data_IF_587236486221
#
_entry.id   IF_587236486221
#
_cell.length_a   1.000
_cell.length_b   1.000
_cell.length_c   1.000
_cell.angle_alpha   90.00
_cell.angle_beta   90.00
_cell.angle_gamma   90.00
#
_symmetry.space_group_name_H-M   'P 1'
#
loop_
_entity.id
_entity.type
_entity.pdbx_description
1 polymer ?
#
# COMPACT_ATOMS: atom_id res chain seq x y z
N UNK A 1 -1.27 4.86 8.13
CA UNK A 1 -2.59 5.22 7.71
C UNK A 1 -2.73 5.24 6.18
N UNK A 2 -3.78 4.68 5.88
CA UNK A 2 -4.22 4.27 4.74
C UNK A 2 -4.55 6.01 3.92
N UNK A 3 -5.55 6.67 5.11
CA UNK A 3 -5.58 8.20 4.67
C UNK A 3 -4.67 9.28 5.87
N UNK A 4 -4.96 10.29 5.65
CA UNK A 4 -4.37 11.20 6.52
C UNK A 4 -5.60 12.28 6.61
N UNK A 5 -6.65 12.43 6.06
CA UNK A 5 -7.57 13.66 6.54
C UNK A 5 -9.06 12.51 5.81
N UNK A 6 -10.19 13.10 6.41
CA UNK A 6 -11.21 12.79 5.85
C UNK A 6 -11.85 12.66 4.30
N UNK A 7 -11.18 13.70 3.72
CA UNK A 7 -11.15 13.45 2.27
C UNK A 7 -10.30 12.86 1.52
N UNK A 8 -9.54 12.29 1.78
CA UNK A 8 -9.02 11.01 1.53
C UNK A 8 -9.55 9.82 2.16
N UNK A 9 -9.86 9.35 2.67
CA UNK A 9 -11.17 8.63 3.62
C UNK A 9 -12.63 8.69 2.71
N UNK A 10 -12.89 9.52 2.06
CA UNK A 10 -14.07 9.70 1.59
C UNK A 10 -13.44 9.04 0.13
N UNK A 11 -12.66 9.65 -0.59
CA UNK A 11 -11.86 8.78 -1.61
C UNK A 11 -11.70 7.50 -1.95
N UNK A 12 -11.15 6.83 -0.52
CA UNK A 12 -10.92 5.36 -0.25
C UNK A 12 -12.41 4.69 -0.28
N UNK A 13 -13.32 5.14 0.33
CA UNK A 13 -14.73 4.84 -0.13
C UNK A 13 -15.28 4.55 -1.06
N UNK A 14 -14.63 5.80 -1.86
CA UNK A 14 -15.48 6.09 -3.35
C UNK A 14 -14.95 4.84 -4.18
N UNK A 15 -13.72 4.59 -4.50
CA UNK A 15 -13.01 3.89 -5.10
C UNK A 15 -13.04 2.34 -4.76
N UNK A 16 -12.76 1.99 -3.78
CA UNK A 16 -12.49 0.72 -3.22
C UNK A 16 -12.97 -0.38 -3.86
N UNK A 17 -14.87 0.19 -4.11
CA UNK A 17 -15.24 -1.14 -5.23
C UNK A 17 -15.02 -1.71 -6.35
N UNK A 18 -14.60 -0.17 -7.08
CA UNK A 18 -14.28 -0.43 -8.18
C UNK A 18 -13.22 -0.81 -8.86
N UNK A 19 -12.28 -0.36 -7.56
CA UNK A 19 -10.92 -1.12 -7.04
C UNK A 19 -10.92 -2.64 -7.27
N UNK A 20 -11.99 -3.11 -5.93
CA UNK A 20 -11.87 -4.38 -6.38
C UNK A 20 -12.66 -5.18 -7.31
N UNK A 21 -13.49 -4.86 -8.10
CA UNK A 21 -13.94 -5.73 -9.38
C UNK A 21 -13.00 -5.83 -10.52
N UNK A 22 -12.28 -4.77 -10.56
CA UNK A 22 -11.08 -5.19 -11.22
C UNK A 22 -10.20 -6.09 -10.87
N UNK A 23 -9.80 -6.52 -9.39
CA UNK A 23 -9.03 -7.33 -8.97
C UNK A 23 -7.46 -6.73 -8.16
N UNK A 24 -8.18 -4.95 -7.73
CA UNK A 24 -7.16 -4.44 -6.79
C UNK A 24 -7.65 -4.23 -5.29
N UNK A 25 -6.42 -3.98 -4.54
CA UNK A 25 -6.74 -3.58 -3.17
C UNK A 25 -5.67 -1.94 -3.33
N UNK A 26 -6.79 -1.02 -2.69
CA UNK A 26 -6.02 0.30 -2.72
C UNK A 26 -5.53 -0.03 -1.22
N UNK A 27 -4.04 0.65 -1.47
CA UNK A 27 -3.41 0.67 -0.27
C UNK A 27 -3.13 1.90 0.44
N UNK A 28 -2.97 3.09 -0.20
CA UNK A 28 -3.01 4.15 -0.08
C UNK A 28 -3.58 5.35 -0.90
N UNK A 29 -4.24 6.05 -0.43
CA UNK A 29 -4.69 7.45 -1.37
C UNK A 29 -3.96 8.95 -0.39
N UNK A 30 -3.36 9.96 -1.19
CA UNK A 30 -2.99 11.06 -0.79
C UNK A 30 -3.07 12.10 -1.51
N UNK A 31 -3.54 13.37 -1.39
CA UNK A 31 -3.76 14.77 -1.82
C UNK A 31 -2.72 15.31 -1.57
N UNK A 32 -1.85 15.88 -2.28
CA UNK A 32 -1.28 16.79 -1.90
C UNK A 32 -1.08 17.81 -3.15
N UNK A 33 -0.13 18.91 -2.77
CA UNK A 33 0.51 20.08 -3.72
C UNK A 33 -1.09 21.05 -3.57
N UNK A 34 -0.52 22.24 -3.65
CA UNK A 34 -1.36 23.51 -3.55
C UNK A 34 -1.84 23.75 -4.90
N UNK A 35 -0.92 24.77 -5.68
CA UNK A 35 -0.86 25.09 -7.33
C UNK A 35 -1.34 23.83 -8.07
N UNK A 36 -0.77 23.11 -8.09
CA UNK A 36 -0.73 21.65 -9.16
C UNK A 36 -1.44 20.58 -8.06
N UNK A 37 -2.38 20.38 -7.80
CA UNK A 37 -2.94 19.20 -6.80
C UNK A 37 -2.65 17.72 -7.61
N UNK A 38 -2.22 16.80 -6.74
CA UNK A 38 -2.02 15.65 -7.01
C UNK A 38 -2.54 14.53 -6.15
N UNK A 39 -3.76 13.28 -6.87
CA UNK A 39 -4.29 12.69 -6.33
C UNK A 39 -3.74 11.01 -6.04
N UNK A 40 -2.46 10.41 -5.41
CA UNK A 40 -1.77 9.54 -5.27
C UNK A 40 -2.46 8.69 -4.90
N UNK A 41 -2.25 7.18 -5.87
CA UNK A 41 -3.17 6.12 -5.35
C UNK A 41 -1.88 4.82 -5.73
N UNK A 42 -2.02 4.31 -4.04
CA UNK A 42 -1.39 3.14 -4.38
C UNK A 42 -2.21 2.09 -3.72
N UNK A 43 -1.99 0.89 -4.96
CA UNK A 43 -2.84 -0.68 -5.03
C UNK A 43 -1.87 -1.47 -5.51
N UNK A 44 -2.64 -2.48 -5.12
CA UNK A 44 -1.64 -3.55 -5.39
C UNK A 44 -3.19 -4.63 -5.62
N UNK A 45 -2.21 -5.83 -6.37
CA UNK A 45 -3.47 -7.29 -7.07
C UNK A 45 -3.47 -8.18 -5.69
N UNK A 46 -4.86 -8.25 -5.48
CA UNK A 46 -5.53 -9.01 -4.32
C UNK A 46 -4.86 -10.41 -4.51
N UNK A 47 -4.34 -10.77 -5.71
CA UNK A 47 -4.11 -12.37 -6.13
C UNK A 47 -2.56 -12.44 -5.16
N UNK A 48 -1.68 -11.87 -5.10
CA UNK A 48 -0.35 -12.06 -5.02
C UNK A 48 0.42 -10.43 -4.62
N UNK A 49 -0.26 -9.57 -4.21
CA UNK A 49 -0.18 -7.88 -3.78
C UNK A 49 1.05 -7.30 -4.62
N UNK A 50 1.33 -7.90 -5.99
CA UNK A 50 2.28 -7.07 -6.77
C UNK A 50 1.38 -6.33 -7.83
N UNK A 51 1.63 -5.24 -8.65
CA UNK A 51 1.03 -4.31 -9.49
C UNK A 51 2.01 -4.02 -10.47
N UNK A 52 2.01 -4.19 -12.00
CA UNK A 52 2.96 -3.66 -13.21
C UNK A 52 2.35 -2.02 -13.94
N UNK A 53 2.90 -2.07 -15.14
CA UNK A 53 2.46 -0.81 -15.30
C UNK A 53 1.09 -0.93 -16.54
N UNK A 54 0.41 -2.04 -16.72
CA UNK A 54 -0.70 -2.59 -17.28
C UNK A 54 -1.70 -2.47 -16.30
N UNK A 55 -1.67 -2.44 -14.99
CA UNK A 55 -2.36 -2.89 -13.99
C UNK A 55 -2.81 -1.25 -13.63
N UNK A 56 -1.26 -0.90 -13.06
CA UNK A 56 -1.93 0.87 -13.17
C UNK A 56 -2.70 1.73 -14.44
N UNK A 57 -2.45 1.45 -15.67
CA UNK A 57 -3.55 1.46 -16.55
C UNK A 57 -4.96 1.15 -16.34
N UNK A 58 -5.06 0.12 -16.07
CA UNK A 58 -6.38 -1.01 -16.10
C UNK A 58 -7.25 -0.35 -14.73
N UNK A 59 -6.61 0.00 -13.41
CA UNK A 59 -6.92 0.08 -12.48
C UNK A 59 -7.29 1.86 -12.64
N UNK A 60 -6.26 2.80 -13.36
CA UNK A 60 -6.92 4.01 -13.79
C UNK A 60 -7.98 4.42 -14.58
N UNK A 61 -8.17 3.20 -15.38
CA UNK A 61 -9.52 3.15 -16.39
C UNK A 61 -10.66 3.16 -15.30
N UNK A 62 -10.38 2.46 -14.76
CA UNK A 62 -11.94 1.96 -13.83
C UNK A 62 -12.18 2.68 -12.76
N UNK A 63 -11.14 3.44 -12.35
CA UNK A 63 -11.29 4.62 -11.43
C UNK A 63 -12.04 5.42 -11.53
N UNK A 64 -11.73 6.29 -12.80
CA UNK A 64 -11.60 7.46 -13.41
C UNK A 64 -12.78 8.24 -13.81
N UNK A 65 -14.12 7.05 -14.36
CA UNK A 65 -15.29 7.75 -14.36
C UNK A 65 -16.64 7.49 -12.90
N UNK A 66 -15.57 7.04 -11.88
CA UNK A 66 -16.17 7.48 -10.71
C UNK A 66 -15.40 8.68 -10.12
N UNK A 67 -14.59 8.71 -10.01
CA UNK A 67 -13.76 10.32 -9.96
C UNK A 67 -14.44 11.22 -10.59
N UNK A 68 -14.77 11.06 -12.18
CA UNK A 68 -15.10 12.41 -13.15
C UNK A 68 -17.09 12.11 -12.02
N UNK A 69 -17.88 11.54 -11.97
CA UNK A 69 -19.52 11.34 -11.53
C UNK A 69 -19.46 12.62 -10.56
N UNK A 70 -18.48 11.62 -9.37
CA UNK A 70 -18.85 12.00 -8.07
C UNK A 70 -17.68 13.39 -7.72
N UNK A 71 -16.89 13.63 -8.66
CA UNK A 71 -15.89 15.32 -8.06
C UNK A 71 -15.89 15.50 -6.59
N UNK A 72 -14.63 14.72 -5.91
CA UNK A 72 -14.85 14.59 -4.09
C UNK A 72 -13.95 15.76 -4.43
N UNK A 73 -13.31 16.11 -5.54
CA UNK A 73 -11.66 17.14 -5.01
C UNK A 73 -12.22 18.43 -5.58
N UNK A 74 -12.17 19.52 -5.18
CA UNK A 74 -12.44 21.01 -6.10
C UNK A 74 -10.98 21.34 -6.51
N UNK A 75 -11.58 21.74 -7.87
CA UNK A 75 -10.35 22.44 -8.57
C UNK A 75 -9.64 20.76 -9.47
N UNK A 76 -8.57 21.67 -10.11
CA UNK A 76 -8.16 20.57 -11.24
C UNK A 76 -6.52 19.77 -10.44
N UNK A 77 -6.49 18.42 -10.47
CA UNK A 77 -5.44 17.51 -9.75
C UNK A 77 -4.67 16.62 -11.11
N UNK A 78 -3.62 16.40 -10.74
CA UNK A 78 -3.12 14.92 -11.43
C UNK A 78 -3.40 13.80 -10.58
N UNK A 79 -4.18 12.79 -11.87
CA UNK A 79 -4.53 11.37 -10.96
C UNK A 79 -2.98 10.80 -10.80
N UNK A 80 -2.12 10.50 -9.95
CA UNK A 80 -0.50 9.01 -10.17
C UNK A 80 -1.70 7.67 -9.47
N UNK A 81 -1.87 6.53 -10.49
CA UNK A 81 -1.64 5.21 -10.07
C UNK A 81 -0.30 4.91 -9.86
N UNK A 82 0.03 3.61 -9.11
CA UNK A 82 1.14 3.17 -8.65
C UNK A 82 1.18 2.08 -7.65
N UNK A 83 1.72 0.73 -7.78
CA UNK A 83 2.43 0.25 -6.67
C UNK A 83 2.95 0.40 -5.57
N UNK A 84 2.69 0.17 -4.12
CA UNK A 84 3.60 0.72 -3.33
C UNK A 84 4.92 0.64 -3.32
N UNK A 85 5.54 -0.47 -4.16
CA UNK A 85 7.00 -0.84 -3.94
C UNK A 85 7.59 -1.20 -3.01
N UNK A 86 9.00 -1.08 -2.90
CA UNK A 86 9.53 -1.39 -1.44
C UNK A 86 9.58 -0.14 -0.57
N UNK A 87 9.61 0.66 -0.66
CA UNK A 87 8.63 1.71 0.24
C UNK A 87 7.71 1.41 0.99
N UNK A 88 7.06 0.15 0.98
CA UNK A 88 5.85 0.07 1.21
C UNK A 88 5.17 0.39 2.65
N UNK A 89 4.16 1.35 2.45
CA UNK A 89 3.57 1.72 3.75
C UNK A 89 2.71 0.58 4.59
N UNK A 90 2.82 0.90 5.86
CA UNK A 90 2.02 -0.57 6.38
C UNK A 90 0.75 0.15 7.11
N UNK A 91 -0.12 -0.21 6.53
CA UNK A 91 -1.52 0.80 6.74
C UNK A 91 -2.61 0.00 7.25
N UNK A 92 -2.04 -1.50 7.32
CA UNK A 92 -2.96 -2.59 8.11
C UNK A 92 -2.67 -2.95 8.76
N UNK A 93 -3.19 -4.19 9.83
CA UNK A 93 -2.72 -4.98 10.67
C UNK A 93 -1.88 -5.90 10.24
N UNK A 94 -2.69 -6.53 8.66
CA UNK A 94 -2.46 -7.50 7.73
C UNK A 94 -1.15 -7.30 6.85
N UNK A 95 -0.87 -6.01 6.67
CA UNK A 95 0.42 -5.88 6.56
C UNK A 95 1.57 -6.21 6.97
N UNK A 96 1.26 -5.94 8.57
CA UNK A 96 2.57 -6.55 9.74
C UNK A 96 2.57 -7.58 9.68
N UNK A 97 1.53 -8.40 9.87
CA UNK A 97 1.68 -9.99 10.19
C UNK A 97 2.42 -10.38 8.67
N UNK A 98 2.28 -9.83 7.27
CA UNK A 98 3.01 -10.14 5.76
C UNK A 98 4.64 -10.24 6.03
N UNK A 99 5.14 -9.19 6.69
CA UNK A 99 6.19 -8.30 6.79
C UNK A 99 7.09 -9.07 8.11
N UNK A 100 6.50 -9.82 9.14
CA UNK A 100 7.04 -10.74 9.30
C UNK A 100 8.62 -11.32 9.68
N UNK A 101 9.63 -10.02 10.21
CA UNK A 101 11.27 -10.74 9.93
C UNK A 101 11.42 -9.80 9.24
N UNK A 102 10.99 -8.46 8.81
CA UNK A 102 11.87 -7.28 7.68
C UNK A 102 11.55 -6.21 8.97
N UNK A 103 12.75 -5.35 8.25
CA UNK A 103 12.91 -4.16 9.49
C UNK A 103 11.83 -2.93 8.84
N UNK A 104 11.14 -2.34 10.07
CA UNK A 104 10.25 -1.63 9.28
C UNK A 104 10.59 -0.53 10.53
N UNK A 105 9.83 0.96 10.14
CA UNK A 105 9.87 2.07 10.52
C UNK A 105 8.56 2.56 11.35
N UNK A 106 8.13 2.98 12.31
CA UNK A 106 6.90 3.31 12.90
C UNK A 106 7.27 4.87 13.86
N UNK A 107 6.13 5.62 12.95
CA UNK A 107 5.74 6.67 13.91
C UNK A 107 4.82 6.70 14.72
N UNK A 108 4.62 7.27 16.13
CA UNK A 108 3.31 6.97 16.64
C UNK A 108 3.29 8.40 16.79
N UNK A 109 1.45 8.73 16.82
CA UNK A 109 0.59 10.02 16.89
C UNK A 109 1.10 10.97 17.98
N UNK A 110 0.88 10.19 19.29
CA UNK A 110 1.41 10.28 20.68
C UNK A 110 2.46 9.79 21.06
N UNK A 111 3.64 10.51 21.48
CA UNK A 111 4.55 9.63 21.77
C UNK A 111 4.72 9.15 23.46
N UNK A 112 5.15 8.29 22.94
CA UNK A 112 5.39 6.90 24.53
C UNK A 112 6.89 7.29 25.38
N UNK A 113 6.88 8.02 26.13
CA UNK A 113 8.00 8.33 26.64
C UNK A 113 8.56 9.81 25.66
N UNK A 114 8.22 10.30 25.05
CA UNK A 114 9.02 11.17 24.57
C UNK A 114 9.54 11.13 22.95
N UNK A 115 9.39 9.53 23.00
CA UNK A 115 9.97 9.06 22.14
C UNK A 115 8.71 8.48 20.97
N UNK A 116 8.56 8.91 19.52
CA UNK A 116 7.64 8.74 18.85
C UNK A 116 8.43 8.25 17.81
N UNK A 117 9.36 7.72 17.15
CA UNK A 117 9.56 7.49 16.07
C UNK A 117 10.86 5.56 16.66
N UNK A 118 10.24 4.82 16.24
CA UNK A 118 10.97 3.28 16.44
C UNK A 118 11.17 3.30 15.40
N UNK A 119 12.33 1.92 14.65
CA UNK A 119 13.06 1.25 14.06
C UNK A 119 13.48 -0.11 14.74
N UNK A 120 13.21 -1.41 13.87
CA UNK A 120 13.21 -2.59 14.42
C UNK A 120 12.61 -3.43 13.68
N UNK A 121 12.62 -4.88 13.70
CA UNK A 121 12.14 -5.41 13.23
C UNK A 121 10.83 -6.02 13.85
N UNK A 122 9.47 -6.36 12.52
CA UNK A 122 8.59 -6.73 13.22
C UNK A 122 9.04 -8.33 13.65
N UNK A 123 7.96 -8.73 14.43
CA UNK A 123 7.99 -9.54 15.17
C UNK A 123 6.87 -10.25 15.16
N UNK A 124 5.79 -9.90 14.83
CA UNK A 124 4.29 -10.20 14.70
C UNK A 124 3.24 -9.17 15.12
N UNK A 125 1.90 -9.66 14.66
CA UNK A 125 0.72 -9.07 15.29
C UNK A 125 0.29 -9.68 16.37
N UNK A 126 -0.05 -9.33 17.84
CA UNK A 126 -1.04 -9.64 18.97
C UNK A 126 -2.60 -8.56 18.64
N UNK A 127 -3.41 -9.34 18.75
CA UNK A 127 -4.64 -8.79 18.93
C UNK A 127 -4.78 -7.31 17.95
N UNK A 128 -4.82 -6.46 18.52
CA UNK A 128 -4.66 -4.93 18.07
C UNK A 128 -2.80 -4.33 17.95
N UNK A 129 -2.12 -5.69 18.13
CA UNK A 129 -0.99 -4.61 18.84
C UNK A 129 0.33 -4.67 17.59
N UNK A 130 0.93 -4.25 17.02
CA UNK A 130 2.26 -4.75 16.33
C UNK A 130 3.21 -4.82 17.32
N UNK A 131 3.84 -6.04 17.12
CA UNK A 131 5.12 -6.64 17.89
C UNK A 131 6.25 -6.63 16.73
N UNK A 132 7.63 -5.79 17.68
CA UNK A 132 8.87 -5.50 17.00
C UNK A 132 10.16 -5.41 17.54
N UNK A 133 11.09 -5.80 17.14
CA UNK A 133 12.65 -5.98 17.87
C UNK A 133 12.99 -4.61 17.82
N UNK A 134 13.01 -3.86 18.87
CA UNK A 134 13.06 -1.98 19.26
C UNK A 134 14.70 -2.06 19.49
N UNK A 135 15.82 -2.08 19.09
CA UNK A 135 17.13 -1.73 19.84
C UNK A 135 17.61 -3.18 20.46
N UNK A 136 17.34 -4.03 20.01
CA UNK A 136 17.45 -5.15 20.82
C UNK A 136 16.71 -5.88 21.62
N UNK A 137 15.34 -5.43 21.83
CA UNK A 137 14.39 -5.08 23.01
C UNK A 137 13.17 -5.29 22.20
N UNK A 138 12.20 -6.56 22.96
CA UNK A 138 10.89 -6.80 22.37
C UNK A 138 9.73 -5.24 22.98
N UNK A 139 9.16 -4.94 22.16
CA UNK A 139 8.09 -3.12 22.14
C UNK A 139 6.85 -4.10 21.07
N UNK A 140 5.75 -3.41 21.84
CA UNK A 140 4.65 -3.80 21.22
C UNK A 140 3.67 -2.32 21.32
N UNK A 141 3.13 -2.39 20.22
CA UNK A 141 2.44 -0.70 20.00
C UNK A 141 1.12 -0.76 19.50
N UNK A 142 0.51 -0.27 20.01
CA UNK A 142 -1.42 -0.22 19.88
C UNK A 142 -1.39 0.38 17.87
N UNK A 143 -1.84 -0.11 17.33
CA UNK A 143 -2.11 -0.05 15.98
C UNK A 143 -2.53 1.24 15.71
N UNK A 144 -3.65 1.24 16.65
CA UNK A 144 -4.48 2.85 16.95
C UNK A 144 -3.63 4.44 16.98
N UNK A 145 -2.21 3.88 17.60
CA UNK A 145 -1.45 4.66 18.14
C UNK A 145 0.06 4.98 16.96
N UNK A 146 -0.59 4.33 15.82
CA UNK A 146 0.72 4.51 14.39
C UNK A 146 -0.23 5.60 13.50
N UNK A 147 1.00 6.60 13.81
CA UNK A 147 0.47 7.25 12.90
C UNK A 147 0.82 7.20 11.11
N UNK A 148 2.02 6.53 11.26
CA UNK A 148 2.92 6.46 9.97
C UNK A 148 3.71 4.90 9.89
N UNK A 149 3.93 4.38 9.25
CA UNK A 149 4.82 2.75 9.52
C UNK A 149 5.14 2.42 7.56
N UNK A 150 6.12 2.49 7.44
CA UNK A 150 6.78 1.37 6.29
C UNK A 150 7.84 0.66 6.88
N UNK A 151 8.11 -0.05 5.71
CA UNK A 151 9.50 -1.17 5.49
C UNK A 151 10.65 -0.43 5.01
N UNK A 152 11.47 -0.49 5.96
CA UNK A 152 13.02 -0.30 5.54
C UNK A 152 13.35 -0.74 4.70
N UNK A 153 14.49 -0.05 3.85
CA UNK A 153 15.00 -0.54 2.24
C UNK A 153 15.94 -1.12 3.37
N UNK A 154 15.85 -2.59 2.80
CA UNK A 154 17.30 -3.53 3.54
C UNK A 154 17.50 -4.79 2.67
N UNK A 155 18.91 -5.11 2.17
CA UNK A 155 18.98 -6.16 1.66
C UNK A 155 18.06 -7.37 1.17
N UNK A 156 17.89 -8.12 2.32
CA UNK A 156 16.75 -9.28 2.17
C UNK A 156 15.06 -8.61 1.99
N UNK A 157 15.06 -7.21 1.99
CA UNK A 157 13.97 -6.69 1.15
C UNK A 157 14.02 -6.62 -0.06
N UNK A 158 14.95 -5.94 -0.72
CA UNK A 158 15.34 -5.56 -2.18
C UNK A 158 15.63 -7.24 -2.93
N UNK A 159 15.92 -8.35 -2.16
CA UNK A 159 16.09 -9.67 -2.67
C UNK A 159 14.85 -10.27 -2.64
N UNK A 160 13.40 -10.21 -1.54
CA UNK A 160 12.66 -10.76 -1.77
C UNK A 160 11.40 -9.97 -3.00
N UNK A 161 11.64 -8.50 -2.86
CA UNK A 161 10.92 -7.76 -3.53
C UNK A 161 10.79 -8.01 -5.11
N UNK A 162 12.42 -8.18 -5.44
CA UNK A 162 12.50 -8.92 -6.51
C UNK A 162 12.63 -9.98 -7.05
N UNK A 163 13.08 -11.24 -5.89
CA UNK A 163 11.88 -12.50 -6.29
C UNK A 163 10.78 -12.25 -6.45
N UNK A 164 9.92 -11.79 -5.81
CA UNK A 164 7.78 -11.47 -6.12
C UNK A 164 7.88 -10.99 -7.35
N UNK A 165 8.23 -10.01 -8.39
CA UNK A 165 9.12 -9.33 -9.22
C UNK A 165 8.87 -10.22 -10.05
N UNK A 166 9.70 -10.59 -10.38
CA UNK A 166 10.11 -12.01 -11.11
C UNK A 166 8.76 -13.25 -11.63
N UNK A 167 8.45 -13.65 -10.00
CA UNK A 167 7.48 -14.77 -10.16
C UNK A 167 6.03 -14.19 -10.88
N UNK A 168 5.82 -12.92 -9.94
CA UNK A 168 4.77 -12.17 -10.72
C UNK A 168 4.45 -11.87 -12.39
N UNK A 169 5.77 -11.52 -12.66
CA UNK A 169 6.44 -11.45 -14.18
C UNK A 169 6.09 -12.88 -15.50
N UNK A 170 6.53 -14.10 -14.37
CA UNK A 170 6.36 -14.87 -15.12
C UNK A 170 5.02 -16.04 -15.26
N UNK A 171 4.37 -15.40 -14.24
CA UNK A 171 2.95 -15.36 -13.94
C UNK A 171 1.90 -14.94 -15.32
N UNK A 172 2.34 -13.84 -15.61
CA UNK A 172 1.69 -13.24 -16.13
C UNK A 172 2.07 -13.40 -17.72
N UNK A 173 3.27 -14.36 -17.37
CA UNK A 173 3.73 -14.34 -19.51
C UNK A 173 2.87 -15.72 -19.44
N UNK A 174 2.70 -16.48 -18.56
CA UNK A 174 1.99 -18.05 -18.59
C UNK A 174 0.34 -17.48 -19.32
N UNK A 175 0.15 -16.94 -18.17
CA UNK A 175 -1.52 -16.30 -18.55
C UNK A 175 -1.93 -15.98 -20.10
N UNK A 176 -0.43 -15.16 -20.50
CA UNK A 176 -0.84 -14.95 -22.20
C UNK A 176 -0.50 -15.29 -23.01
N UNK A 177 -0.15 -16.83 -22.38
CA UNK A 177 0.10 -17.65 -23.72
C UNK A 177 -1.13 -18.40 -23.75
N UNK A 178 -1.73 -18.67 -22.70
CA UNK A 178 -2.98 -19.51 -22.64
C UNK A 178 -3.69 -18.82 -23.35
N UNK A 179 -3.90 -18.03 -22.98
CA UNK A 179 -5.21 -16.83 -23.52
C UNK A 179 -5.24 -16.59 -24.94
N UNK A 180 -3.82 -17.08 -25.55
CA UNK A 180 -3.71 -17.16 -26.80
C UNK A 180 -4.03 -18.71 -27.29
N UNK A 181 -3.34 -19.67 -27.11
CA UNK A 181 -3.38 -21.16 -27.38
C UNK A 181 -5.45 -21.09 -27.42
N UNK A 182 -6.39 -20.63 -26.45
CA UNK A 182 -7.70 -21.19 -26.31
C UNK A 182 -8.29 -20.09 -27.77
N UNK A 183 -7.85 -18.88 -28.20
CA UNK A 183 -8.14 -18.02 -29.41
C UNK A 183 -7.82 -18.67 -30.48
N UNK A 184 -7.43 -19.67 -30.31
CA UNK A 184 -6.68 -20.23 -31.84
C UNK A 184 -7.54 -21.66 -31.84
#
# INVERSE_FOLDING_TARGET
MRASNPLEEKVIALLEPAAADVGYLLVRVRLSGLRRKRLQIMAERISDGTMNIDDCSKLSRAISPVLEAEDPIKGFYDLEVSSPGIDRPLVRLEDFARFVGHEAKIELGAGVDGRRRYRGIITGVSGDQVAMKVDGADAAFPFALVSEARLMLTDKLIEEDLRRAKAAEAADALARNKDKEEKS
#
